data_IF_028793440100
#
_entry.id   IF_028793440100
#
_cell.length_a   1.000
_cell.length_b   1.000
_cell.length_c   1.000
_cell.angle_alpha   90.00
_cell.angle_beta   90.00
_cell.angle_gamma   90.00
#
_symmetry.space_group_name_H-M   'P 1'
#
loop_
_entity.id
_entity.type
_entity.pdbx_description
1 polymer ?
#
# COMPACT_ATOMS: atom_id res chain seq x y z
N UNK A 1 24.28 -49.28 17.04
CA UNK A 1 24.79 -49.62 15.77
C UNK A 1 24.16 -50.64 15.12
N UNK A 2 23.93 -51.78 16.17
CA UNK A 2 23.55 -53.58 15.66
C UNK A 2 22.18 -53.54 15.17
N UNK A 3 21.40 -52.17 14.81
CA UNK A 3 19.97 -52.38 14.14
C UNK A 3 20.36 -51.74 12.98
N UNK A 4 21.24 -50.50 12.70
CA UNK A 4 21.25 -49.71 11.72
C UNK A 4 22.73 -49.55 11.13
N UNK A 5 23.83 -50.33 11.68
CA UNK A 5 24.98 -50.66 11.22
C UNK A 5 26.14 -48.96 11.24
N UNK A 6 26.93 -49.18 11.51
CA UNK A 6 27.82 -48.11 11.91
C UNK A 6 28.36 -47.35 10.62
N UNK A 7 28.09 -47.32 9.60
CA UNK A 7 28.25 -46.57 8.40
C UNK A 7 26.88 -45.34 7.97
N UNK A 8 26.02 -45.58 8.73
CA UNK A 8 24.88 -44.90 8.36
C UNK A 8 25.22 -43.64 9.43
N UNK A 9 25.29 -44.54 10.95
CA UNK A 9 25.11 -43.73 11.90
C UNK A 9 26.44 -42.81 12.35
N UNK A 10 27.27 -43.46 11.62
CA UNK A 10 28.73 -42.24 11.45
C UNK A 10 28.41 -41.27 10.04
N UNK A 11 28.10 -41.27 9.33
CA UNK A 11 27.46 -40.33 8.03
C UNK A 11 26.70 -39.32 8.70
N UNK A 12 25.76 -39.50 9.43
CA UNK A 12 25.19 -38.79 10.25
C UNK A 12 25.88 -37.72 11.39
N UNK A 13 26.30 -38.36 12.01
CA UNK A 13 27.36 -37.63 13.36
C UNK A 13 28.30 -37.08 12.51
N UNK A 14 29.12 -37.19 11.46
CA UNK A 14 30.16 -36.57 10.60
C UNK A 14 29.52 -35.21 9.79
N UNK A 15 28.28 -35.39 9.56
CA UNK A 15 28.08 -34.74 7.88
C UNK A 15 27.10 -33.77 8.62
N UNK A 16 26.40 -33.78 9.37
CA UNK A 16 25.41 -33.35 9.76
C UNK A 16 25.06 -32.41 11.09
N UNK A 17 26.04 -32.81 12.31
CA UNK A 17 26.08 -31.87 13.47
C UNK A 17 27.08 -30.96 13.49
N UNK A 18 28.28 -31.12 12.71
CA UNK A 18 29.26 -30.31 12.50
C UNK A 18 29.93 -30.45 14.11
N UNK A 19 29.74 -31.24 15.05
CA UNK A 19 30.36 -31.80 16.35
C UNK A 19 31.54 -32.74 16.44
N UNK A 20 32.14 -32.42 17.19
CA UNK A 20 32.87 -33.57 17.56
C UNK A 20 32.53 -34.90 18.68
N UNK A 21 31.53 -34.51 18.58
CA UNK A 21 30.01 -35.92 19.85
C UNK A 21 29.32 -36.26 19.01
N UNK A 22 29.45 -37.78 18.40
CA UNK A 22 28.78 -38.80 17.64
C UNK A 22 27.00 -38.75 18.78
N UNK A 23 25.68 -39.13 17.31
CA UNK A 23 24.83 -38.68 17.87
C UNK A 23 24.61 -39.71 19.18
N UNK A 24 25.26 -41.40 18.46
CA UNK A 24 25.13 -42.36 19.38
C UNK A 24 25.92 -42.49 20.34
N UNK A 25 26.10 -43.80 20.69
CA UNK A 25 27.45 -43.71 22.17
C UNK A 25 27.23 -44.96 22.75
N UNK A 26 27.52 -45.68 23.64
CA UNK A 26 27.67 -46.86 23.79
C UNK A 26 26.68 -47.27 24.98
N UNK A 27 26.22 -45.90 25.96
CA UNK A 27 25.50 -45.46 26.79
C UNK A 27 24.29 -44.91 26.52
N UNK A 28 23.71 -45.19 25.38
CA UNK A 28 22.63 -43.87 24.97
C UNK A 28 21.21 -44.45 24.87
N UNK A 29 20.62 -43.74 25.38
CA UNK A 29 19.04 -44.03 25.14
C UNK A 29 18.84 -44.85 24.25
N UNK A 30 18.18 -45.97 24.44
CA UNK A 30 17.04 -47.07 23.38
C UNK A 30 16.69 -46.45 22.02
N UNK A 31 17.17 -46.37 20.85
CA UNK A 31 16.67 -45.69 19.69
C UNK A 31 14.92 -45.48 19.38
N UNK A 32 14.18 -46.51 20.08
CA UNK A 32 12.81 -46.47 20.13
C UNK A 32 12.54 -45.34 20.70
N UNK A 33 12.97 -45.25 22.16
CA UNK A 33 12.78 -44.27 23.49
C UNK A 33 12.75 -42.66 22.92
N UNK A 34 13.72 -42.79 22.27
CA UNK A 34 14.26 -41.44 21.69
C UNK A 34 13.17 -41.06 20.58
N UNK A 35 12.93 -41.98 19.76
CA UNK A 35 11.92 -41.98 18.11
C UNK A 35 10.77 -41.41 18.86
N UNK A 36 10.43 -42.31 20.14
CA UNK A 36 8.80 -41.86 20.84
C UNK A 36 8.34 -40.93 21.31
N UNK A 37 10.22 -40.03 22.05
CA UNK A 37 9.88 -38.95 22.58
C UNK A 37 10.21 -37.69 21.81
N UNK A 38 10.69 -37.86 20.34
CA UNK A 38 10.26 -37.13 19.31
C UNK A 38 9.26 -37.17 18.61
N UNK A 39 8.06 -38.26 18.39
CA UNK A 39 7.16 -38.05 17.74
C UNK A 39 7.07 -39.13 16.80
N UNK A 40 8.26 -39.72 16.38
CA UNK A 40 8.26 -40.48 15.54
C UNK A 40 7.52 -41.69 15.84
N UNK A 41 6.89 -42.64 14.52
CA UNK A 41 6.63 -43.82 15.15
C UNK A 41 7.31 -45.05 15.11
N UNK A 42 8.39 -45.34 14.61
CA UNK A 42 9.44 -45.34 14.62
C UNK A 42 10.80 -45.08 14.46
N UNK A 43 11.90 -45.81 15.40
CA UNK A 43 13.39 -45.98 15.39
C UNK A 43 13.87 -45.68 13.72
N UNK A 44 13.25 -46.78 12.64
CA UNK A 44 13.99 -46.79 11.35
C UNK A 44 12.89 -45.26 10.82
N UNK A 45 12.13 -45.09 11.24
CA UNK A 45 11.38 -43.58 10.59
C UNK A 45 12.50 -42.48 11.10
N UNK A 46 12.69 -42.13 12.00
CA UNK A 46 13.89 -41.46 12.84
C UNK A 46 14.74 -40.85 12.36
N UNK A 47 15.79 -42.42 11.84
CA UNK A 47 16.95 -42.74 11.42
C UNK A 47 16.53 -42.31 9.80
N UNK A 48 15.79 -42.85 8.65
CA UNK A 48 15.36 -42.38 7.47
C UNK A 48 15.36 -40.49 7.46
N UNK A 49 14.37 -39.71 8.65
CA UNK A 49 14.15 -38.62 8.52
C UNK A 49 15.56 -37.43 8.89
N UNK A 50 16.38 -38.37 9.97
CA UNK A 50 17.61 -37.73 10.08
C UNK A 50 18.61 -37.92 8.75
N UNK A 51 18.72 -38.91 7.95
CA UNK A 51 19.58 -39.45 7.03
C UNK A 51 19.02 -38.20 5.50
N UNK A 52 17.84 -38.23 5.58
CA UNK A 52 17.59 -37.34 4.58
C UNK A 52 17.22 -35.81 4.98
N UNK A 53 17.31 -35.08 6.26
CA UNK A 53 17.12 -34.02 6.82
C UNK A 53 18.81 -33.08 6.18
N UNK A 54 18.76 -32.09 5.35
CA UNK A 54 19.23 -30.98 4.52
C UNK A 54 20.23 -30.83 6.15
N UNK A 55 21.52 -30.22 5.80
CA UNK A 55 22.69 -29.56 6.37
C UNK A 55 21.80 -28.38 7.35
N UNK A 56 21.92 -28.60 8.48
CA UNK A 56 21.79 -26.94 9.29
C UNK A 56 22.12 -26.15 9.09
N UNK A 57 23.15 -25.69 8.59
CA UNK A 57 23.30 -24.80 7.67
C UNK A 57 22.65 -24.23 6.63
N UNK A 58 22.70 -25.59 5.24
CA UNK A 58 21.56 -25.22 4.53
C UNK A 58 20.11 -25.51 4.61
N UNK A 59 19.41 -25.87 5.97
CA UNK A 59 18.07 -25.72 6.24
C UNK A 59 17.79 -24.08 6.55
N UNK A 60 19.17 -23.73 7.44
CA UNK A 60 19.01 -22.56 8.14
C UNK A 60 18.99 -20.97 6.96
N UNK A 61 19.98 -21.55 5.57
CA UNK A 61 19.98 -20.73 4.58
C UNK A 61 18.71 -20.72 3.71
N UNK A 62 18.03 -21.96 3.65
CA UNK A 62 16.71 -22.15 2.79
C UNK A 62 15.67 -21.29 3.68
N UNK A 63 15.71 -21.59 5.57
CA UNK A 63 14.63 -20.76 5.69
C UNK A 63 14.64 -19.42 6.05
N UNK A 64 15.80 -18.70 5.88
CA UNK A 64 16.41 -17.47 5.75
C UNK A 64 16.11 -16.67 4.39
N UNK A 65 15.93 -17.50 3.50
CA UNK A 65 15.51 -17.03 1.63
C UNK A 65 14.11 -17.22 1.54
N UNK A 66 13.72 -18.28 2.24
CA UNK A 66 12.11 -18.21 2.12
C UNK A 66 11.26 -17.13 3.33
N UNK A 67 11.92 -16.56 4.04
CA UNK A 67 11.10 -15.76 5.22
C UNK A 67 11.83 -14.36 4.49
N UNK A 68 12.71 -14.35 4.04
CA UNK A 68 13.23 -12.93 2.97
C UNK A 68 12.05 -12.72 1.83
N UNK A 69 12.03 -13.66 0.96
CA UNK A 69 11.06 -13.59 -0.12
C UNK A 69 9.72 -13.25 0.70
N UNK A 70 9.24 -13.63 1.42
CA UNK A 70 7.71 -13.76 2.56
C UNK A 70 7.79 -12.24 2.75
N UNK A 71 8.60 -11.79 3.09
CA UNK A 71 8.70 -10.42 4.32
C UNK A 71 9.35 -9.41 3.05
N UNK A 72 9.92 -9.53 1.79
CA UNK A 72 10.42 -8.24 1.43
C UNK A 72 10.15 -8.51 -0.64
N UNK A 73 9.17 -9.41 -1.00
CA UNK A 73 9.21 -10.04 -1.98
C UNK A 73 10.48 -10.82 -2.80
N UNK A 74 10.07 -11.35 -3.72
CA UNK A 74 12.10 -11.40 -4.94
C UNK A 74 12.40 -10.94 -5.88
N UNK A 75 12.90 -9.80 -4.97
CA UNK A 75 13.60 -8.58 -5.93
C UNK A 75 14.44 -8.84 -7.08
N UNK A 76 14.98 -10.54 -6.87
CA UNK A 76 15.63 -10.96 -8.35
C UNK A 76 14.99 -11.57 -9.12
N UNK A 77 13.07 -11.84 -9.12
CA UNK A 77 12.60 -12.51 -9.87
C UNK A 77 11.24 -11.95 -10.02
N UNK A 78 10.55 -10.69 -9.12
CA UNK A 78 10.07 -9.68 -9.95
C UNK A 78 10.15 -8.51 -10.52
N UNK A 79 11.20 -8.29 -10.92
CA UNK A 79 11.38 -7.45 -11.81
C UNK A 79 11.79 -6.00 -10.90
N UNK A 80 11.72 -5.99 -9.87
CA UNK A 80 12.35 -4.55 -8.84
C UNK A 80 13.67 -3.97 -9.09
N UNK A 81 14.36 -5.02 -9.77
CA UNK A 81 15.71 -4.52 -9.99
C UNK A 81 15.89 -4.35 -11.60
N UNK A 82 15.38 -4.69 -12.08
CA UNK A 82 14.93 -3.87 -13.75
C UNK A 82 14.49 -3.04 -13.28
N UNK A 83 13.09 -2.56 -12.90
CA UNK A 83 13.00 -1.31 -12.51
C UNK A 83 13.25 -0.29 -12.01
N UNK A 84 14.12 -0.83 -11.00
CA UNK A 84 15.46 0.59 -10.56
C UNK A 84 16.43 0.71 -11.60
N UNK A 85 16.88 -0.24 -11.96
CA UNK A 85 17.89 0.17 -12.94
C UNK A 85 17.63 0.73 -14.12
N UNK A 86 16.36 0.49 -14.89
CA UNK A 86 15.43 1.26 -15.76
C UNK A 86 15.73 2.70 -15.65
N UNK A 87 14.74 3.15 -13.90
CA UNK A 87 14.11 4.27 -13.42
C UNK A 87 15.87 5.10 -13.04
N UNK A 88 17.15 4.63 -12.87
CA UNK A 88 18.40 5.09 -13.04
C UNK A 88 18.77 5.18 -13.92
N UNK A 89 19.18 4.50 -15.13
CA UNK A 89 19.10 5.13 -16.51
C UNK A 89 18.22 6.07 -17.32
N UNK A 90 17.15 5.69 -16.84
CA UNK A 90 15.68 6.80 -17.80
C UNK A 90 15.75 8.36 -16.82
N UNK A 91 16.70 8.30 -15.19
CA UNK A 91 15.51 8.91 -14.00
C UNK A 91 16.10 10.64 -14.94
N UNK A 92 15.75 11.96 -13.42
CA UNK A 92 16.06 12.72 -13.80
C UNK A 92 17.43 13.62 -14.07
N UNK A 93 18.75 12.50 -13.91
CA UNK A 93 19.86 13.36 -13.63
C UNK A 93 20.32 12.93 -15.50
N UNK A 94 19.58 11.72 -16.41
CA UNK A 94 19.41 11.79 -17.95
C UNK A 94 18.94 13.03 -18.18
N UNK A 95 17.75 12.76 -18.08
CA UNK A 95 16.73 14.04 -18.42
C UNK A 95 17.52 15.51 -18.45
N UNK A 96 18.34 15.73 -17.31
CA UNK A 96 18.66 16.98 -16.95
C UNK A 96 20.05 16.95 -18.24
N UNK A 97 20.67 16.05 -18.25
CA UNK A 97 22.08 15.89 -19.71
C UNK A 97 20.79 15.94 -20.62
N UNK A 98 19.81 15.75 -20.97
CA UNK A 98 19.50 15.62 -22.28
C UNK A 98 19.03 17.20 -22.21
N UNK A 99 18.46 17.78 -21.58
CA UNK A 99 18.25 19.04 -21.76
C UNK A 99 19.45 19.69 -22.31
N UNK A 100 20.95 19.73 -21.45
CA UNK A 100 21.65 20.35 -21.87
C UNK A 100 21.78 20.12 -22.83
N UNK A 101 22.21 18.80 -24.13
CA UNK A 101 22.20 18.57 -25.22
C UNK A 101 21.57 19.58 -25.80
N UNK A 102 20.22 19.57 -25.46
CA UNK A 102 18.76 20.28 -26.45
C UNK A 102 19.37 21.69 -26.29
N UNK A 103 19.29 22.25 -25.62
CA UNK A 103 20.12 23.60 -25.38
C UNK A 103 21.02 24.07 -26.36
N UNK A 104 22.55 23.40 -26.32
CA UNK A 104 23.32 23.04 -27.64
C UNK A 104 22.80 23.11 -29.14
N UNK A 105 21.78 21.94 -29.10
CA UNK A 105 21.38 22.23 -30.89
C UNK A 105 20.82 23.16 -31.14
N UNK A 106 19.76 23.46 -30.21
CA UNK A 106 18.90 24.88 -30.25
C UNK A 106 19.80 25.92 -30.83
N UNK A 107 20.83 26.34 -29.72
CA UNK A 107 21.50 27.69 -29.91
C UNK A 107 22.28 27.59 -31.24
N UNK A 108 22.85 26.36 -32.11
CA UNK A 108 23.09 26.15 -33.11
C UNK A 108 22.24 26.48 -34.26
N UNK A 109 20.83 25.95 -34.32
CA UNK A 109 20.05 27.06 -35.20
C UNK A 109 19.40 28.20 -34.83
N UNK A 110 20.16 28.94 -33.88
CA UNK A 110 19.55 30.71 -33.71
C UNK A 110 18.66 30.52 -33.14
N UNK A 111 17.81 28.96 -32.34
CA UNK A 111 16.78 29.00 -31.40
C UNK A 111 17.09 29.63 -29.83
N UNK A 112 15.93 30.09 -29.35
CA UNK A 112 15.80 30.85 -28.39
C UNK A 112 15.59 29.42 -27.18
N UNK A 113 16.52 29.69 -26.10
CA UNK A 113 16.62 28.52 -25.07
C UNK A 113 15.73 28.63 -23.58
N UNK A 114 14.85 29.82 -23.73
CA UNK A 114 15.06 30.48 -22.35
C UNK A 114 13.84 29.51 -21.89
N UNK A 115 13.27 29.40 -22.93
CA UNK A 115 12.12 27.92 -22.41
C UNK A 115 12.82 26.28 -21.93
N UNK A 116 13.48 26.27 -22.55
CA UNK A 116 14.18 24.59 -22.34
C UNK A 116 14.95 24.35 -21.13
N UNK A 117 14.63 24.27 -20.02
CA UNK A 117 15.03 23.59 -18.83
C UNK A 117 13.89 22.78 -18.20
N UNK A 118 14.83 21.85 -17.59
CA UNK A 118 14.11 20.24 -16.95
C UNK A 118 12.90 20.91 -16.06
N UNK A 119 12.65 22.21 -15.56
CA UNK A 119 11.79 22.59 -14.74
C UNK A 119 10.68 22.61 -15.33
N UNK A 120 11.05 23.22 -16.96
CA UNK A 120 9.95 23.39 -17.72
C UNK A 120 9.03 22.34 -18.28
N UNK A 121 9.75 21.20 -18.44
CA UNK A 121 9.71 19.92 -19.42
C UNK A 121 8.51 19.41 -17.89
N UNK A 122 9.49 19.10 -16.98
CA UNK A 122 8.72 18.37 -15.63
C UNK A 122 6.97 19.09 -15.23
N UNK A 123 7.28 20.34 -15.30
CA UNK A 123 5.68 21.02 -15.35
C UNK A 123 4.99 20.38 -15.94
N UNK A 124 5.54 20.74 -17.39
CA UNK A 124 4.65 20.10 -18.38
C UNK A 124 3.99 18.59 -18.59
N UNK A 125 4.98 18.01 -18.33
CA UNK A 125 4.91 16.68 -18.12
C UNK A 125 3.83 16.44 -16.87
N UNK A 126 3.95 16.97 -15.45
CA UNK A 126 2.97 16.82 -14.43
C UNK A 126 1.82 17.28 -14.83
N UNK A 127 1.26 18.24 -15.65
CA UNK A 127 0.15 18.84 -16.37
C UNK A 127 -0.88 17.61 -17.36
N UNK A 128 0.37 17.38 -18.05
CA UNK A 128 -0.34 16.52 -19.41
C UNK A 128 -0.85 15.01 -18.40
N UNK A 129 0.36 14.52 -17.17
CA UNK A 129 -0.18 13.37 -16.45
C UNK A 129 -1.75 14.12 -15.81
N UNK A 130 -1.46 14.96 -15.27
CA UNK A 130 -3.19 15.38 -14.47
C UNK A 130 -3.91 14.71 -15.68
N UNK A 131 -4.12 15.38 -16.75
CA UNK A 131 -5.25 15.62 -17.27
C UNK A 131 -5.81 13.96 -18.20
N UNK A 132 -4.47 13.13 -18.46
CA UNK A 132 -4.65 11.64 -18.64
C UNK A 132 -5.39 10.68 -17.68
N UNK A 133 -6.10 9.66 -18.43
CA UNK A 133 -6.67 8.38 -18.15
C UNK A 133 -5.98 8.00 -17.04
N UNK A 134 -6.47 7.30 -15.36
CA UNK A 134 -5.94 6.54 -14.80
C UNK A 134 -5.29 5.80 -15.44
N UNK A 135 -5.65 4.87 -16.59
CA UNK A 135 -6.10 3.93 -16.77
C UNK A 135 -4.82 3.65 -17.66
N UNK A 136 -4.43 5.08 -18.38
CA UNK A 136 -3.02 5.10 -19.51
C UNK A 136 -2.10 5.74 -18.72
N UNK A 137 -2.12 5.92 -17.38
CA UNK A 137 -1.06 6.89 -16.61
C UNK A 137 -0.47 5.22 -15.76
N UNK A 138 -1.35 4.22 -15.31
CA UNK A 138 -0.64 3.05 -14.41
C UNK A 138 0.23 2.08 -15.00
N UNK A 139 0.67 1.92 -16.23
CA UNK A 139 1.39 2.12 -17.38
C UNK A 139 2.20 2.45 -17.43
N UNK A 140 3.55 3.20 -16.71
CA UNK A 140 3.96 3.73 -17.07
C UNK A 140 5.12 3.13 -17.94
N UNK A 141 5.69 2.45 -18.37
CA UNK A 141 6.73 1.54 -19.15
C UNK A 141 6.05 2.07 -20.77
N UNK A 142 4.73 2.55 -20.98
CA UNK A 142 4.23 2.84 -22.16
C UNK A 142 5.11 4.06 -22.51
N UNK A 143 5.99 4.99 -21.48
CA UNK A 143 6.64 6.52 -21.87
C UNK A 143 7.63 6.18 -21.77
N UNK A 144 8.20 5.06 -21.65
CA UNK A 144 9.72 4.46 -21.42
C UNK A 144 9.79 3.58 -23.00
N UNK A 145 9.16 3.58 -23.25
CA UNK A 145 9.11 2.88 -25.02
C UNK A 145 9.02 4.24 -25.75
N UNK A 146 7.91 5.36 -25.70
CA UNK A 146 7.78 6.02 -26.54
C UNK A 146 9.30 6.76 -26.67
N UNK A 147 9.82 7.76 -25.04
CA UNK A 147 11.04 7.55 -24.90
C UNK A 147 12.64 7.34 -25.66
N UNK A 148 12.75 5.79 -25.71
CA UNK A 148 13.67 4.64 -26.24
C UNK A 148 13.36 5.33 -27.65
N UNK A 149 12.16 5.33 -28.31
CA UNK A 149 12.19 5.44 -30.03
C UNK A 149 12.44 6.88 -30.12
N UNK A 150 12.22 7.77 -29.56
CA UNK A 150 12.82 9.72 -29.50
C UNK A 150 14.20 9.34 -29.37
N UNK A 151 14.57 8.84 -28.58
CA UNK A 151 16.20 8.47 -28.52
C UNK A 151 16.57 8.11 -29.46
N UNK A 152 16.59 6.73 -30.00
CA UNK A 152 17.05 6.40 -31.34
C UNK A 152 16.49 7.37 -32.53
N UNK A 153 15.36 8.09 -32.95
CA UNK A 153 15.10 8.76 -33.84
C UNK A 153 16.32 10.18 -33.61
N UNK A 154 16.31 10.94 -32.36
CA UNK A 154 17.69 11.69 -32.63
C UNK A 154 18.93 10.84 -32.28
N UNK A 155 19.22 10.05 -32.46
CA UNK A 155 20.69 9.92 -32.91
C UNK A 155 21.05 9.46 -34.87
N UNK A 156 19.74 8.91 -35.15
CA UNK A 156 19.88 8.70 -36.22
C UNK A 156 19.45 10.07 -37.40
N UNK A 157 18.94 10.56 -36.53
CA UNK A 157 19.48 12.63 -37.17
C UNK A 157 20.59 13.02 -36.74
N UNK A 158 21.12 12.71 -35.98
CA UNK A 158 22.39 13.16 -35.37
C UNK A 158 23.80 12.49 -36.77
N UNK A 159 23.11 11.25 -36.57
CA UNK A 159 24.23 10.25 -37.57
C UNK A 159 24.63 10.97 -39.09
N UNK A 160 22.94 11.55 -39.45
CA UNK A 160 23.01 12.39 -40.73
C UNK A 160 24.04 13.63 -41.01
N UNK A 161 23.60 13.96 -39.88
CA UNK A 161 24.48 15.66 -39.52
C UNK A 161 26.00 14.86 -39.36
N UNK A 162 26.49 13.82 -38.64
CA UNK A 162 28.04 13.80 -38.25
C UNK A 162 28.44 13.42 -40.27
N UNK A 163 27.64 12.04 -40.97
CA UNK A 163 28.13 12.21 -42.19
C UNK A 163 27.89 12.76 -43.57
N UNK A 164 27.36 13.68 -43.23
CA UNK A 164 26.90 15.21 -44.09
C UNK A 164 26.33 15.00 -45.79
N UNK A 165 25.12 13.79 -45.12
CA UNK A 165 24.24 13.27 -45.94
C UNK A 165 22.88 14.18 -45.57
N UNK A 166 22.44 14.62 -46.83
CA UNK A 166 21.77 15.89 -46.89
C UNK A 166 21.57 17.28 -46.26
N UNK A 167 20.66 17.90 -46.16
CA UNK A 167 20.51 19.59 -45.28
C UNK A 167 21.09 19.40 -43.90
N UNK A 168 22.03 19.14 -43.80
CA UNK A 168 22.93 19.70 -41.81
C UNK A 168 21.79 20.54 -41.36
N UNK A 169 21.33 21.62 -41.55
CA UNK A 169 20.18 22.54 -40.70
C UNK A 169 19.36 21.86 -40.54
N UNK A 170 18.44 21.10 -41.13
CA UNK A 170 17.21 20.28 -41.23
C UNK A 170 17.02 19.05 -40.26
N UNK A 171 18.58 18.36 -40.38
CA UNK A 171 19.25 17.18 -39.77
C UNK A 171 19.02 17.59 -38.68
N UNK A 172 19.88 18.41 -38.18
CA UNK A 172 19.67 18.80 -36.79
C UNK A 172 18.60 19.42 -36.13
N UNK A 173 17.61 20.17 -37.16
CA UNK A 173 15.94 20.54 -36.30
C UNK A 173 15.55 18.86 -36.03
N UNK A 174 15.63 18.16 -37.20
CA UNK A 174 15.08 16.92 -36.69
C UNK A 174 15.73 16.22 -35.26
N UNK A 175 17.06 16.48 -35.36
CA UNK A 175 17.78 15.54 -34.09
C UNK A 175 17.21 16.50 -32.84
N UNK A 176 16.71 17.62 -33.08
CA UNK A 176 16.38 18.52 -31.86
C UNK A 176 14.62 18.25 -31.50
N UNK A 177 13.99 18.15 -32.31
CA UNK A 177 12.53 17.72 -32.06
C UNK A 177 12.47 16.06 -31.27
N UNK A 178 13.35 15.22 -31.93
CA UNK A 178 13.31 14.38 -30.93
C UNK A 178 13.86 13.80 -29.89
N UNK A 179 15.18 14.90 -29.22
CA UNK A 179 15.54 14.98 -28.35
C UNK A 179 14.82 15.39 -27.16
N UNK A 180 13.89 17.15 -27.55
CA UNK A 180 12.49 17.34 -27.33
C UNK A 180 11.50 16.28 -26.30
N UNK A 181 11.49 15.43 -27.56
CA UNK A 181 10.53 14.87 -27.34
C UNK A 181 11.05 13.65 -25.94
N UNK A 182 12.51 12.97 -26.46
CA UNK A 182 12.79 11.81 -25.92
C UNK A 182 12.84 12.57 -24.22
N UNK A 183 13.20 13.66 -23.75
CA UNK A 183 13.18 14.64 -22.67
C UNK A 183 11.87 14.65 -22.10
N UNK A 184 11.21 15.12 -23.07
CA UNK A 184 9.15 14.97 -21.94
C UNK A 184 8.98 13.79 -21.58
N UNK A 185 9.08 12.33 -22.45
CA UNK A 185 8.64 11.49 -22.22
C UNK A 185 9.47 10.61 -21.20
N UNK A 186 10.88 10.87 -21.08
CA UNK A 186 11.32 10.85 -19.80
C UNK A 186 10.73 11.23 -18.04
N UNK A 187 10.58 12.42 -18.26
CA UNK A 187 9.48 13.14 -17.36
C UNK A 187 7.97 12.32 -17.41
N UNK A 188 7.61 12.77 -18.50
CA UNK A 188 6.57 11.75 -18.27
C UNK A 188 6.33 10.31 -17.34
N UNK A 189 7.58 9.28 -18.07
CA UNK A 189 7.57 8.12 -17.56
C UNK A 189 8.02 8.36 -15.70
N UNK A 190 8.49 9.11 -15.30
CA UNK A 190 8.60 9.42 -14.16
C UNK A 190 7.38 10.36 -13.23
N UNK A 191 6.61 11.08 -13.52
CA UNK A 191 5.58 11.52 -13.29
C UNK A 191 4.61 10.63 -13.06
N UNK A 192 4.37 9.56 -13.93
CA UNK A 192 3.15 8.63 -14.17
C UNK A 192 3.75 7.14 -12.96
N UNK A 193 4.83 7.47 -13.20
CA UNK A 193 5.28 6.25 -11.99
C UNK A 193 4.94 6.81 -10.31
N UNK A 194 5.17 8.20 -10.46
CA UNK A 194 4.56 8.47 -9.13
C UNK A 194 3.08 8.37 -8.99
N UNK A 195 2.67 8.69 -9.89
CA UNK A 195 0.90 8.88 -10.14
C UNK A 195 0.22 6.91 -9.74
N UNK A 196 0.96 6.31 -10.78
CA UNK A 196 0.61 4.90 -10.17
C UNK A 196 0.80 4.24 -9.08
N UNK A 197 2.43 4.61 -8.39
CA UNK A 197 2.22 4.52 -6.96
C UNK A 197 0.63 5.50 -5.60
N UNK A 198 1.01 6.52 -5.81
CA UNK A 198 -0.21 7.17 -5.66
C UNK A 198 -1.63 6.55 -5.89
N UNK A 199 -2.19 5.73 -6.81
CA UNK A 199 -3.04 5.31 -7.12
C UNK A 199 -3.35 4.20 -6.18
N UNK A 200 -2.51 2.93 -6.37
CA UNK A 200 -2.63 2.19 -5.73
C UNK A 200 -2.35 1.93 -4.23
N UNK A 201 -1.34 3.21 -3.91
CA UNK A 201 -1.99 3.62 -2.17
C UNK A 201 -3.16 4.02 -1.83
N UNK A 202 -3.81 4.64 -2.39
CA UNK A 202 -5.22 5.33 -2.56
C UNK A 202 -6.07 4.32 -2.88
N UNK A 203 -6.22 3.39 -3.61
CA UNK A 203 -6.81 2.66 -3.65
C UNK A 203 -7.03 1.08 -2.62
N UNK A 204 -5.49 1.30 -2.01
CA UNK A 204 -5.80 0.50 -0.31
C UNK A 204 -6.51 0.68 0.40
N UNK A 205 -6.53 2.63 0.49
CA UNK A 205 -7.27 2.93 1.58
C UNK A 205 -8.72 3.57 1.17
N UNK A 206 -9.23 3.25 -0.15
CA UNK A 206 -9.75 2.90 -0.49
C UNK A 206 -10.75 1.64 0.14
N UNK A 207 -10.10 0.76 -0.47
CA UNK A 207 -10.64 -0.77 0.09
C UNK A 207 -10.75 -0.92 1.76
N UNK A 208 -9.70 -0.15 2.97
CA UNK A 208 -9.71 0.19 4.18
C UNK A 208 -11.30 0.38 4.55
N UNK A 209 -11.99 0.74 3.94
CA UNK A 209 -13.20 1.55 4.56
C UNK A 209 -14.22 0.41 4.52
N UNK A 210 -14.55 -0.92 3.82
CA UNK A 210 -14.63 -2.11 4.10
C UNK A 210 -14.95 -2.57 5.37
N UNK A 211 -13.84 -2.47 5.75
CA UNK A 211 -13.25 -2.99 7.38
C UNK A 211 -13.95 -2.66 8.34
N UNK A 212 -14.40 -3.49 9.17
CA UNK A 212 -15.19 -3.39 10.21
C UNK A 212 -14.63 -1.95 11.05
N UNK A 213 -13.48 -1.98 11.79
CA UNK A 213 -12.67 -1.69 12.62
C UNK A 213 -12.60 -0.37 12.07
N UNK A 214 -13.04 -0.22 11.35
CA UNK A 214 -12.70 1.67 10.43
C UNK A 214 -13.85 1.89 10.40
N UNK A 215 -14.69 1.64 10.00
CA UNK A 215 -16.62 2.15 10.16
C UNK A 215 -16.83 2.15 11.35
N UNK A 216 -16.35 1.28 12.29
CA UNK A 216 -16.72 2.01 13.55
C UNK A 216 -16.00 3.30 14.54
N UNK A 217 -14.92 3.43 13.51
CA UNK A 217 -14.73 4.81 14.35
C UNK A 217 -15.26 6.14 13.80
N UNK A 218 -16.19 6.12 12.65
CA UNK A 218 -17.31 6.52 11.57
C UNK A 218 -17.97 6.86 12.14
N UNK A 219 -18.54 8.74 12.11
CA UNK A 219 -20.44 8.36 12.81
C UNK A 219 -20.94 8.17 11.11
N UNK A 220 -22.10 7.23 11.13
CA UNK A 220 -22.78 6.71 10.52
C UNK A 220 -23.78 7.56 8.97
N UNK A 221 -23.74 8.99 8.89
CA UNK A 221 -23.65 9.97 8.19
C UNK A 221 -22.23 9.76 6.98
N UNK A 222 -21.65 9.41 7.23
CA UNK A 222 -20.20 9.83 6.62
C UNK A 222 -20.12 8.82 5.99
N UNK A 223 -20.07 7.10 7.04
CA UNK A 223 -20.14 6.04 6.17
C UNK A 223 -20.65 6.11 4.75
N UNK A 224 -22.23 6.37 5.15
CA UNK A 224 -22.93 6.07 3.90
C UNK A 224 -22.36 7.26 2.91
N UNK A 225 -21.85 8.13 3.32
CA UNK A 225 -21.39 9.07 2.30
C UNK A 225 -20.47 8.49 1.05
N UNK A 226 -19.33 7.82 2.04
CA UNK A 226 -18.00 7.14 1.23
C UNK A 226 -18.74 6.13 0.76
N UNK A 227 -19.71 5.29 1.47
CA UNK A 227 -20.28 4.22 0.65
C UNK A 227 -20.44 4.52 -0.66
N UNK A 228 -21.70 5.50 -1.20
CA UNK A 228 -22.15 5.81 -2.10
C UNK A 228 -21.49 6.18 -3.26
N UNK A 229 -19.80 6.93 -2.80
CA UNK A 229 -19.17 7.34 -3.83
C UNK A 229 -17.83 6.05 -4.00
N UNK A 230 -17.59 4.92 -3.20
CA UNK A 230 -17.33 3.87 -3.58
C UNK A 230 -17.69 3.16 -4.37
N UNK A 231 -19.46 2.69 -4.24
CA UNK A 231 -20.04 2.36 -5.25
C UNK A 231 -20.10 3.10 -7.26
N UNK A 232 -20.19 3.85 -6.97
CA UNK A 232 -20.13 4.67 -8.17
C UNK A 232 -19.04 4.78 -8.94
N UNK A 233 -17.85 4.93 -7.97
CA UNK A 233 -16.59 5.07 -8.95
C UNK A 233 -15.89 3.40 -8.91
N UNK A 234 -16.79 2.36 -8.29
CA UNK A 234 -16.41 0.95 -8.56
C UNK A 234 -14.72 0.37 -7.55
N UNK A 235 -14.51 1.36 -6.64
CA UNK A 235 -13.58 0.56 -5.61
C UNK A 235 -13.98 -0.43 -5.39
N UNK A 236 -14.83 -1.53 -5.04
CA UNK A 236 -14.99 -2.49 -4.45
C UNK A 236 -14.34 -3.66 -5.15
N UNK A 237 -13.89 -4.67 -3.53
CA UNK A 237 -13.07 -5.76 -3.72
C UNK A 237 -14.42 -7.06 -4.64
N UNK A 238 -13.92 -7.33 -5.75
CA UNK A 238 -14.72 -8.38 -6.20
C UNK A 238 -14.80 -9.70 -5.13
N UNK A 239 -15.57 -9.84 -4.24
CA UNK A 239 -15.90 -11.20 -3.56
C UNK A 239 -16.33 -10.68 -2.29
N UNK A 240 -16.89 -9.67 -1.77
CA UNK A 240 -17.05 -9.07 -0.43
C UNK A 240 -18.87 -8.99 -0.93
N UNK A 241 -19.42 -10.19 -1.01
CA UNK A 241 -21.18 -10.23 -0.75
C UNK A 241 -22.24 -10.20 0.04
N UNK A 242 -21.26 -9.55 0.97
CA UNK A 242 -21.91 -9.30 2.38
C UNK A 242 -22.91 -7.62 2.59
N UNK A 243 -22.07 -6.95 2.08
CA UNK A 243 -22.40 -5.59 1.95
C UNK A 243 -23.52 -4.99 1.20
N UNK A 244 -24.59 -4.83 1.61
CA UNK A 244 -25.70 -4.54 0.68
C UNK A 244 -25.36 -3.26 -0.17
N UNK A 245 -25.74 -3.59 -1.20
CA UNK A 245 -25.45 -2.59 -2.62
C UNK A 245 -25.52 -1.03 -2.09
N UNK A 246 -24.57 -0.35 -1.95
CA UNK A 246 -25.01 1.26 -1.81
C UNK A 246 -25.82 1.46 -3.01
N UNK A 247 -26.79 2.37 -2.53
CA UNK A 247 -26.75 3.32 -3.63
C UNK A 247 -26.24 4.33 -4.18
N UNK A 248 -26.63 4.86 -5.59
CA UNK A 248 -25.94 5.31 -6.45
C UNK A 248 -25.93 6.87 -5.56
N UNK A 249 -24.64 7.54 -6.13
CA UNK A 249 -24.00 8.80 -5.20
C UNK A 249 -25.08 9.67 -5.66
N UNK A 250 -25.85 10.08 -7.01
CA UNK A 250 -26.93 10.21 -7.00
C UNK A 250 -27.98 10.38 -6.17
N UNK A 251 -28.61 9.10 -6.08
CA UNK A 251 -29.83 8.53 -5.76
C UNK A 251 -29.57 8.76 -3.67
N UNK A 252 -28.35 8.71 -3.99
CA UNK A 252 -28.13 9.46 -2.10
C UNK A 252 -28.01 10.75 -1.98
N UNK A 253 -27.76 11.26 -2.60
CA UNK A 253 -27.93 12.66 -2.65
C UNK A 253 -29.07 13.27 -2.94
N UNK A 254 -29.82 13.01 -3.62
CA UNK A 254 -31.66 13.12 -3.83
C UNK A 254 -32.18 12.77 -2.69
N UNK A 255 -32.16 11.72 -2.17
CA UNK A 255 -32.78 11.71 -1.14
C UNK A 255 -32.03 12.52 0.02
N UNK A 256 -31.26 13.14 0.35
CA UNK A 256 -30.44 13.53 1.73
C UNK A 256 -30.87 15.03 1.40
N UNK A 257 -31.32 15.73 -0.03
CA UNK A 257 -31.80 16.92 -0.14
C UNK A 257 -33.66 16.51 0.27
N UNK A 258 -34.16 15.42 0.04
CA UNK A 258 -35.39 15.10 0.56
C UNK A 258 -36.11 15.17 1.86
N UNK A 259 -34.44 14.83 2.56
CA UNK A 259 -34.31 14.65 4.27
C UNK A 259 -34.26 16.06 4.50
N UNK A 260 -34.18 17.09 4.18
CA UNK A 260 -33.70 18.23 4.22
C UNK A 260 -32.27 18.18 5.09
N UNK A 261 -31.19 17.58 4.39
CA UNK A 261 -30.48 17.52 5.11
C UNK A 261 -28.92 17.74 4.20
N UNK A 262 -29.43 18.36 3.68
CA UNK A 262 -28.05 19.08 2.36
C UNK A 262 -26.96 19.47 3.45
N UNK A 263 -27.46 20.21 4.67
CA UNK A 263 -25.73 20.66 5.25
C UNK A 263 -25.25 19.87 5.71
N UNK A 264 -25.63 18.31 5.88
CA UNK A 264 -24.95 17.03 5.97
C UNK A 264 -24.18 16.58 4.75
N UNK A 265 -24.09 17.19 3.96
CA UNK A 265 -23.71 16.54 2.40
C UNK A 265 -21.94 17.58 2.47
N UNK A 266 -20.72 16.62 2.23
CA UNK A 266 -19.34 17.22 2.23
C UNK A 266 -18.97 16.50 0.93
N UNK A 267 -19.97 16.59 -0.35
CA UNK A 267 -19.52 15.89 -1.70
C UNK A 267 -19.52 17.06 -2.88
N UNK A 268 -18.54 17.12 -3.25
CA UNK A 268 -18.13 18.37 -4.35
C UNK A 268 -19.47 17.97 -5.31
N UNK A 269 -20.24 19.21 -5.42
CA UNK A 269 -21.56 19.55 -6.55
C UNK A 269 -20.65 19.12 -8.05
N UNK A 270 -19.45 19.33 -8.58
CA UNK A 270 -18.93 18.51 -9.36
C UNK A 270 -18.93 17.23 -9.71
N UNK A 271 -18.95 16.18 -8.49
CA UNK A 271 -18.69 14.97 -8.54
C UNK A 271 -20.20 14.24 -8.59
N UNK A 272 -21.41 14.83 -8.41
CA UNK A 272 -22.92 14.71 -8.38
C UNK A 272 -23.05 14.81 -10.06
N UNK A 273 -22.18 15.66 -10.37
CA UNK A 273 -23.01 15.83 -11.95
C UNK A 273 -22.21 14.82 -13.18
N UNK A 274 -21.38 14.16 -12.62
CA UNK A 274 -20.31 13.05 -13.67
C UNK A 274 -21.03 12.28 -13.49
N UNK A 275 -22.49 12.25 -13.99
CA UNK A 275 -23.51 11.09 -14.50
C UNK A 275 -22.36 9.79 -14.74
N UNK A 276 -23.29 9.03 -13.78
CA UNK A 276 -23.28 7.71 -13.90
C UNK A 276 -21.94 6.72 -13.79
N UNK A 277 -22.02 5.91 -12.91
CA UNK A 277 -21.17 4.88 -12.19
C UNK A 277 -19.71 4.96 -13.61
N UNK A 278 -19.06 5.68 -13.80
CA UNK A 278 -17.46 5.19 -13.87
C UNK A 278 -16.66 4.71 -12.94
N UNK A 279 -16.08 3.49 -13.72
CA UNK A 279 -14.92 3.31 -12.61
C UNK A 279 -13.82 3.66 -12.80
N UNK A 280 -13.53 3.99 -11.80
CA UNK A 280 -12.02 4.80 -11.30
C UNK A 280 -11.32 5.06 -12.54
N UNK A 281 -10.68 3.99 -13.35
CA UNK A 281 -9.88 4.17 -14.07
C UNK A 281 -9.78 4.82 -15.58
N UNK A 282 -11.41 5.20 -15.22
CA UNK A 282 -11.58 6.33 -16.71
C UNK A 282 -11.87 7.59 -16.05
N UNK A 283 -11.30 8.11 -14.98
CA UNK A 283 -11.08 9.33 -14.74
C UNK A 283 -9.78 9.91 -15.25
N UNK A 284 -10.16 11.34 -15.11
CA UNK A 284 -8.01 11.59 -15.37
C UNK A 284 -7.27 11.25 -13.77
N UNK A 285 -6.43 11.89 -13.69
CA UNK A 285 -5.49 11.78 -12.56
C UNK A 285 -6.25 12.77 -11.73
N UNK A 286 -6.48 14.04 -12.17
CA UNK A 286 -7.02 15.01 -11.41
C UNK A 286 -8.11 15.00 -10.47
N UNK A 287 -9.12 14.40 -11.58
CA UNK A 287 -10.27 13.82 -10.56
C UNK A 287 -9.97 12.83 -10.24
N UNK A 288 -9.68 12.09 -10.39
CA UNK A 288 -9.36 10.76 -8.99
C UNK A 288 -8.73 11.68 -7.75
N UNK A 289 -7.11 12.38 -7.76
CA UNK A 289 -7.30 13.25 -6.95
C UNK A 289 -8.22 13.60 -6.39
N UNK A 290 -9.18 14.93 -6.53
CA UNK A 290 -10.35 15.33 -5.95
C UNK A 290 -11.34 14.46 -4.97
N UNK A 291 -11.27 13.04 -5.76
CA UNK A 291 -12.46 12.20 -5.14
C UNK A 291 -11.22 11.53 -4.20
N UNK A 292 -10.21 11.24 -4.06
CA UNK A 292 -9.80 10.81 -2.72
C UNK A 292 -9.43 12.18 -1.82
N UNK A 293 -9.32 13.31 -2.12
CA UNK A 293 -9.31 14.20 -1.37
C UNK A 293 -10.56 14.34 -0.15
N UNK A 294 -11.91 14.27 -1.44
CA UNK A 294 -13.12 14.57 -0.87
C UNK A 294 -13.06 13.22 0.15
N UNK A 295 -13.21 12.12 0.32
CA UNK A 295 -13.57 10.98 0.71
C UNK A 295 -12.46 11.31 2.25
N UNK A 296 -11.19 11.75 2.22
CA UNK A 296 -10.59 11.67 2.92
C UNK A 296 -10.96 13.02 4.18
N UNK A 297 -11.53 13.94 3.28
CA UNK A 297 -12.04 15.19 4.15
C UNK A 297 -13.44 14.88 5.18
N UNK A 298 -13.87 13.88 4.17
CA UNK A 298 -15.28 13.17 4.56
C UNK A 298 -14.68 12.02 6.11
N UNK A 299 -14.02 11.51 6.01
CA UNK A 299 -13.34 10.61 6.97
C UNK A 299 -13.14 11.31 7.69
N UNK A 300 -12.48 12.46 8.13
CA UNK A 300 -11.73 13.53 8.86
C UNK A 300 -12.88 14.20 9.34
N UNK A 301 -13.84 14.18 9.18
CA UNK A 301 -15.00 14.97 9.69
C UNK A 301 -15.85 13.89 10.43
N UNK A 302 -15.93 12.92 9.83
CA UNK A 302 -16.96 11.78 10.54
C UNK A 302 -15.87 11.38 11.76
N UNK A 303 -14.96 11.17 12.00
CA UNK A 303 -13.87 10.73 13.19
C UNK A 303 -14.22 11.99 14.10
N UNK A 304 -14.11 13.21 13.73
CA UNK A 304 -14.18 14.28 14.53
C UNK A 304 -15.36 14.34 15.58
N UNK A 305 -16.65 13.86 14.44
CA UNK A 305 -18.37 13.63 14.92
C UNK A 305 -18.10 12.69 16.02
N UNK A 306 -17.46 11.51 15.28
CA UNK A 306 -17.70 10.31 16.28
C UNK A 306 -17.08 10.68 17.98
N UNK A 307 -15.43 11.25 17.61
CA UNK A 307 -15.21 12.04 18.84
C UNK A 307 -15.81 12.74 20.07
N UNK A 308 -16.60 13.63 19.46
CA UNK A 308 -16.95 14.15 20.10
C UNK A 308 -18.61 13.67 20.56
N UNK A 309 -18.91 13.39 20.19
CA UNK A 309 -20.47 12.19 20.09
C UNK A 309 -19.71 11.76 21.88
N UNK A 310 -18.62 10.64 21.24
CA UNK A 310 -17.60 10.11 22.64
C UNK A 310 -17.55 10.98 23.63
N UNK A 311 -16.88 11.44 23.75
CA UNK A 311 -16.68 12.77 24.80
C UNK A 311 -17.75 13.43 25.52
N UNK A 312 -18.93 13.44 24.57
CA UNK A 312 -20.10 13.98 25.29
C UNK A 312 -20.94 12.79 26.32
N UNK A 313 -20.78 11.19 25.51
CA UNK A 313 -21.52 10.47 26.55
C UNK A 313 -20.80 9.88 28.01
N UNK A 314 -18.99 10.11 27.61
CA UNK A 314 -18.18 9.95 28.52
C UNK A 314 -18.45 10.96 29.67
N UNK A 315 -18.96 12.44 29.59
CA UNK A 315 -19.64 13.41 30.10
C UNK A 315 -20.62 13.09 31.28
N UNK A 316 -21.76 12.59 30.14
CA UNK A 316 -22.92 12.04 30.41
C UNK A 316 -23.29 11.16 31.38
N UNK A 317 -21.90 10.04 31.12
CA UNK A 317 -21.93 8.63 32.02
C UNK A 317 -21.80 9.05 33.56
N UNK A 318 -20.19 10.53 33.39
CA UNK A 318 -19.39 10.33 34.52
C UNK A 318 -20.34 11.57 35.11
N UNK A 319 -21.06 12.49 35.00
CA UNK A 319 -21.89 13.42 35.44
C UNK A 319 -22.86 12.06 36.50
N UNK A 320 -23.56 10.96 35.70
CA UNK A 320 -24.63 10.12 35.95
C UNK A 320 -23.92 9.60 37.51
N UNK A 321 -22.62 9.12 37.19
CA UNK A 321 -21.85 8.44 38.35
C UNK A 321 -21.80 9.62 39.18
N UNK A 322 -21.39 10.64 39.04
CA UNK A 322 -21.52 11.71 40.02
C UNK A 322 -22.43 11.55 41.31
N UNK A 323 -24.11 12.03 40.45
CA UNK A 323 -25.10 11.91 41.02
C UNK A 323 -25.23 10.60 41.95
N UNK A 324 -25.26 9.40 41.23
CA UNK A 324 -25.36 8.22 41.87
C UNK A 324 -24.29 8.07 43.57
N UNK A 325 -23.26 8.77 43.17
CA UNK A 325 -22.26 8.48 44.31
C UNK A 325 -22.20 9.66 45.22
N UNK A 326 -23.18 11.12 44.79
CA UNK A 326 -23.53 11.51 45.81
C UNK A 326 -24.90 11.60 46.61
N UNK A 327 -25.85 10.53 45.94
CA UNK A 327 -27.10 9.81 46.33
C UNK A 327 -26.67 8.87 47.60
N UNK A 328 -25.90 7.80 47.02
CA UNK A 328 -25.31 6.93 47.90
C UNK A 328 -24.75 7.83 49.46
N UNK A 329 -23.87 8.59 49.44
CA UNK A 329 -23.02 9.56 50.31
C UNK A 329 -24.05 10.20 51.24
N UNK A 330 -24.88 10.70 50.47
CA UNK A 330 -25.72 11.72 51.54
C UNK A 330 -26.98 10.40 52.24
N UNK A 331 -27.16 9.15 51.48
CA UNK A 331 -28.21 8.31 52.38
C UNK A 331 -27.20 7.45 52.93
N UNK A 332 -25.99 7.27 52.82
CA UNK A 332 -25.04 6.49 53.76
C UNK A 332 -24.60 7.17 54.70
N UNK A 333 -24.28 8.74 54.90
CA UNK A 333 -23.68 8.99 56.00
C UNK A 333 -23.61 8.50 57.39
N UNK A 334 -24.62 7.70 57.62
CA UNK A 334 -24.33 7.16 58.89
C UNK A 334 -23.97 6.34 58.92
N UNK A 335 -23.85 4.87 58.41
CA UNK A 335 -23.59 3.80 57.74
C UNK A 335 -21.78 3.28 58.68
N UNK A 336 -21.38 2.34 59.05
CA UNK A 336 -20.20 2.03 59.69
C UNK A 336 -18.95 2.23 58.25
N UNK A 337 -18.03 2.10 58.23
CA UNK A 337 -16.93 1.85 57.66
C UNK A 337 -16.75 0.91 56.63
N UNK A 338 -17.16 0.01 57.18
CA UNK A 338 -17.32 -1.50 56.12
C UNK A 338 -18.13 -2.30 55.37
N UNK A 339 -19.31 -1.04 55.61
CA UNK A 339 -20.55 -1.17 54.31
C UNK A 339 -20.25 -0.11 53.46
N UNK A 340 -19.97 1.01 53.95
CA UNK A 340 -19.24 2.11 52.40
C UNK A 340 -17.82 1.24 51.63
N UNK A 341 -17.29 0.75 52.27
CA UNK A 341 -16.30 -0.15 51.36
C UNK A 341 -16.75 -1.05 50.52
N UNK A 342 -17.96 -2.48 51.22
CA UNK A 342 -18.53 -3.04 50.25
C UNK A 342 -19.81 -2.30 49.06
N UNK A 343 -20.46 -1.61 49.11
CA UNK A 343 -20.81 -0.32 48.33
C UNK A 343 -19.90 0.09 47.13
N UNK A 344 -18.59 0.71 47.93
CA UNK A 344 -17.90 1.33 46.91
C UNK A 344 -17.60 -0.11 46.15
N UNK A 345 -17.00 -1.06 46.66
CA UNK A 345 -16.63 -2.12 45.60
C UNK A 345 -17.53 -3.03 44.66
N UNK A 346 -18.68 -2.76 45.11
CA UNK A 346 -19.65 -3.15 44.35
C UNK A 346 -20.12 -2.18 43.23
N UNK A 347 -20.02 -0.78 43.48
CA UNK A 347 -20.54 0.21 42.72
C UNK A 347 -19.12 0.23 41.48
N UNK A 348 -17.83 0.18 41.67
CA UNK A 348 -16.39 -0.13 40.89
C UNK A 348 -16.86 -1.40 40.10
N UNK A 349 -17.55 -2.79 40.72
CA UNK A 349 -17.75 -3.85 39.82
C UNK A 349 -18.74 -3.44 38.65
N UNK A 350 -19.65 -3.13 39.39
CA UNK A 350 -20.80 -2.92 38.13
C UNK A 350 -20.41 -1.65 37.13
N UNK A 351 -19.66 -0.68 37.58
CA UNK A 351 -18.70 0.39 36.94
C UNK A 351 -17.99 -0.64 35.46
N UNK A 352 -17.11 -1.24 36.10
CA UNK A 352 -16.26 -2.20 35.45
C UNK A 352 -16.90 -3.20 34.20
N UNK A 353 -18.04 -3.84 34.90
CA UNK A 353 -18.91 -4.67 33.75
C UNK A 353 -19.30 -4.18 32.52
N UNK A 354 -19.84 -2.75 33.26
CA UNK A 354 -20.64 -1.52 32.10
C UNK A 354 -19.69 -1.31 30.94
N UNK A 355 -18.19 -1.12 31.12
CA UNK A 355 -17.05 -0.68 30.20
C UNK A 355 -16.71 -1.56 29.85
N UNK A 356 -16.88 -3.08 30.09
CA UNK A 356 -16.93 -4.71 29.42
C UNK A 356 -17.55 -4.91 28.14
N UNK A 357 -18.87 -4.49 27.82
CA UNK A 357 -20.08 -4.60 27.34
C UNK A 357 -20.42 -3.54 26.54
N UNK A 358 -19.26 -2.29 26.28
CA UNK A 358 -19.20 -1.30 25.23
C UNK A 358 -17.67 -1.88 24.18
#
# INVERSE_FOLDING_TARGET
VEQFGDGVLAEMSRQRLGGKRAIYGDNGAAPEEVAQYFGFASAAEMVRTLQNAPRKRDAIAAEVDRRMVERHGDPLNDGTIEEEALAAIHGEQQANLSVTEARHMARRLGRDTAGMTARIYRHRAREMVGRMMVRDVIRPERFLASERKAARAAQDAFAKVARGTGNAEQALAEALQAKEQQILNGFLYEEARKVAEYVQKGREKMRAYAKKSVREKLDGGYIEQIDAILEDYDFRIRGQRQIARAESLKAFVDRMIEEGREGDLNIDARMIDAVSRRHYTKLSVDELRGLFDTVENIDHMGRFKQRLADRKRKRELQASADRVAGLIRKNLGTGKAGERHRIAEAFNLLWRTDTLLI
#
